data_IF_674038429381
#
_entry.id   IF_674038429381
#
_cell.length_a   1.000
_cell.length_b   1.000
_cell.length_c   1.000
_cell.angle_alpha   90.00
_cell.angle_beta   90.00
_cell.angle_gamma   90.00
#
_symmetry.space_group_name_H-M   'P 1'
#
loop_
_entity.id
_entity.type
_entity.pdbx_description
1 polymer ?
#
# COMPACT_ATOMS: atom_id res chain seq x y z
N UNK A 1 -19.87 -3.98 -12.89
CA UNK A 1 -18.90 -4.09 -13.09
C UNK A 1 -18.55 -4.55 -11.65
N UNK A 2 -18.18 -5.80 -10.86
CA UNK A 2 -17.66 -6.01 -9.93
C UNK A 2 -16.96 -4.87 -9.34
N UNK A 3 -17.10 -4.67 -7.95
CA UNK A 3 -15.53 -4.14 -7.55
C UNK A 3 -14.50 -4.83 -7.10
N UNK A 4 -13.52 -5.02 -7.66
CA UNK A 4 -12.14 -5.74 -7.08
C UNK A 4 -12.10 -6.16 -5.36
N UNK A 5 -11.87 -7.33 -5.22
CA UNK A 5 -11.11 -7.78 -3.81
C UNK A 5 -9.60 -7.54 -3.52
N UNK A 6 -10.02 -5.56 -2.38
CA UNK A 6 -7.95 -5.19 -2.11
C UNK A 6 -8.06 -5.16 -1.00
N UNK A 7 -6.89 -5.74 -0.53
CA UNK A 7 -6.60 -6.29 0.93
C UNK A 7 -4.82 -5.71 0.88
N UNK A 8 -4.81 -4.75 2.19
CA UNK A 8 -3.72 -3.93 1.97
C UNK A 8 -2.93 -4.18 2.97
N UNK A 9 -2.15 -4.60 3.48
CA UNK A 9 -1.09 -5.34 4.18
C UNK A 9 0.15 -4.10 4.84
N UNK A 10 -0.18 -4.05 6.14
CA UNK A 10 0.81 -2.83 6.80
C UNK A 10 1.42 -3.76 7.80
N UNK A 11 2.15 -2.61 8.17
CA UNK A 11 3.28 -2.58 9.62
C UNK A 11 2.45 -2.30 10.93
N UNK A 12 2.15 -3.92 11.53
CA UNK A 12 1.69 -3.66 13.06
C UNK A 12 2.41 -2.44 13.95
N UNK A 13 1.76 -2.49 14.76
CA UNK A 13 1.91 -1.46 15.95
C UNK A 13 2.80 -2.88 16.80
N UNK A 14 3.71 -1.77 17.96
CA UNK A 14 4.33 -3.04 19.10
C UNK A 14 3.16 -3.49 20.05
N UNK A 15 1.80 -2.88 19.93
CA UNK A 15 0.74 -4.50 20.75
C UNK A 15 0.39 -4.91 19.53
N UNK A 16 1.26 -5.58 18.33
CA UNK A 16 1.12 -6.21 17.27
C UNK A 16 -0.61 -6.24 16.79
N UNK A 17 -1.74 -5.28 16.69
CA UNK A 17 -2.65 -4.85 16.76
C UNK A 17 -3.21 -3.75 15.66
N UNK A 18 -2.45 -2.54 16.37
CA UNK A 18 -2.76 -1.49 15.87
C UNK A 18 -1.70 -1.12 14.49
N UNK A 19 -2.20 -0.05 14.00
CA UNK A 19 -1.43 0.60 13.16
C UNK A 19 -0.03 1.15 13.22
N UNK A 20 1.22 0.38 12.68
CA UNK A 20 2.51 0.50 12.57
C UNK A 20 2.73 1.79 12.35
N UNK A 21 4.27 2.33 12.40
CA UNK A 21 5.13 3.59 12.09
C UNK A 21 5.74 2.87 10.72
N UNK A 22 5.01 3.22 9.80
CA UNK A 22 5.38 3.12 8.74
C UNK A 22 5.12 4.02 7.45
N UNK A 23 6.10 4.93 6.83
CA UNK A 23 5.28 5.71 6.15
C UNK A 23 5.05 5.36 4.88
N UNK A 24 5.41 4.35 4.17
CA UNK A 24 4.76 3.50 3.20
C UNK A 24 3.59 3.19 2.76
N UNK A 25 3.28 2.44 4.59
CA UNK A 25 2.36 1.84 4.41
C UNK A 25 1.15 2.90 4.55
N UNK A 26 1.12 3.70 5.29
CA UNK A 26 0.73 5.00 5.00
C UNK A 26 0.41 5.55 3.81
N UNK A 27 1.05 5.61 3.08
CA UNK A 27 1.05 6.17 1.28
C UNK A 27 0.44 5.80 0.24
N UNK A 28 0.50 4.01 0.60
CA UNK A 28 -0.31 3.37 -0.72
C UNK A 28 -2.25 3.13 0.88
N UNK A 29 -1.97 3.63 1.68
CA UNK A 29 -3.34 3.65 2.58
C UNK A 29 -4.05 4.69 1.60
N UNK A 30 -3.21 5.66 1.86
CA UNK A 30 -4.01 7.38 1.66
C UNK A 30 -4.15 7.31 0.05
N UNK A 31 -3.98 6.25 -1.11
CA UNK A 31 -3.55 6.54 -2.30
C UNK A 31 -5.49 5.50 -2.49
N UNK A 32 -5.38 4.13 -1.78
CA UNK A 32 -6.62 3.46 -1.59
C UNK A 32 -7.82 4.79 -1.44
N UNK A 33 -7.23 5.06 -0.11
CA UNK A 33 -8.38 6.11 0.53
C UNK A 33 -9.22 6.97 -0.55
N UNK A 34 -8.34 8.04 -1.23
CA UNK A 34 -8.36 8.73 -1.98
C UNK A 34 -8.91 8.29 -3.75
N UNK A 35 -8.46 7.30 -4.27
CA UNK A 35 -9.42 6.18 -4.98
C UNK A 35 -11.05 6.32 -4.76
N UNK A 36 -11.33 6.12 -3.81
CA UNK A 36 -12.53 5.85 -3.31
C UNK A 36 -13.30 4.03 -3.33
N UNK A 37 -12.22 3.43 -3.68
CA UNK A 37 -12.63 1.87 -3.76
C UNK A 37 -12.64 1.56 -2.38
N UNK A 38 -13.18 -0.02 -2.19
CA UNK A 38 -13.29 -0.35 -1.09
C UNK A 38 -12.31 -1.56 -1.06
N UNK A 39 -11.75 -1.45 0.39
CA UNK A 39 -10.68 -2.37 0.28
C UNK A 39 -10.64 -2.59 2.18
N UNK A 40 -9.57 -3.41 2.15
CA UNK A 40 -9.67 -3.89 3.55
C UNK A 40 -8.77 -3.93 4.22
N UNK A 41 -7.85 -3.42 5.52
CA UNK A 41 -6.55 -3.64 6.32
C UNK A 41 -6.38 -4.50 6.90
N UNK A 42 -5.04 -5.46 7.45
CA UNK A 42 -4.65 -6.41 7.62
C UNK A 42 -3.22 -6.31 8.46
N UNK A 43 -3.23 -5.66 9.93
CA UNK A 43 -1.92 -5.27 9.97
C UNK A 43 -1.07 -6.52 10.47
N UNK A 44 0.05 -6.63 10.15
CA UNK A 44 0.88 -7.45 9.99
C UNK A 44 1.83 -7.55 11.04
N UNK A 45 2.12 -8.35 12.06
CA UNK A 45 3.05 -8.32 13.45
C UNK A 45 4.43 -9.39 12.98
N UNK A 46 5.11 -8.55 12.74
CA UNK A 46 6.77 -8.55 12.04
C UNK A 46 7.34 -9.60 13.16
N UNK A 47 7.21 -9.55 14.82
CA UNK A 47 8.00 -10.34 15.49
C UNK A 47 6.99 -11.77 15.71
N UNK A 48 6.01 -11.91 15.29
CA UNK A 48 5.09 -13.37 15.35
C UNK A 48 5.45 -13.94 14.33
N UNK A 49 5.78 -13.10 13.18
CA UNK A 49 5.44 -13.82 11.71
C UNK A 49 4.16 -14.77 11.15
N UNK A 50 3.32 -14.62 10.99
CA UNK A 50 1.81 -15.14 11.00
C UNK A 50 2.44 -16.35 10.17
N UNK A 51 1.81 -17.87 10.16
CA UNK A 51 2.11 -18.83 9.33
C UNK A 51 1.71 -18.54 7.67
N UNK A 52 -0.23 -17.86 7.90
CA UNK A 52 -0.67 -17.64 6.58
C UNK A 52 0.24 -16.81 5.88
N UNK A 53 1.11 -15.96 6.57
CA UNK A 53 2.07 -14.83 5.61
C UNK A 53 2.80 -15.80 5.12
N UNK A 54 3.53 -16.37 5.62
CA UNK A 54 4.74 -17.69 4.87
C UNK A 54 4.27 -18.00 3.70
N UNK A 55 2.72 -18.46 3.45
CA UNK A 55 2.65 -19.13 2.65
C UNK A 55 1.97 -17.95 1.32
N UNK A 56 0.86 -16.65 2.10
CA UNK A 56 1.28 -15.88 1.07
C UNK A 56 2.07 -14.68 -0.12
N UNK A 57 3.35 -14.45 0.87
CA UNK A 57 3.59 -13.60 0.39
C UNK A 57 5.57 -14.09 1.66
N UNK A 58 6.10 -15.08 1.15
CA UNK A 58 7.10 -15.36 1.58
C UNK A 58 8.36 -14.61 1.67
N UNK A 59 8.91 -14.28 2.83
CA UNK A 59 10.08 -13.08 2.89
C UNK A 59 9.51 -11.80 2.61
N UNK A 60 8.57 -11.46 2.06
CA UNK A 60 7.78 -10.38 1.73
C UNK A 60 7.77 -9.32 3.14
N UNK A 61 8.27 -7.95 3.31
CA UNK A 61 8.18 -7.50 4.13
C UNK A 61 7.23 -6.33 4.04
N UNK A 62 5.95 -5.65 4.59
CA UNK A 62 5.05 -4.69 4.77
C UNK A 62 5.44 -3.29 4.01
N UNK A 63 4.92 -2.55 3.55
CA UNK A 63 3.45 -2.66 2.71
C UNK A 63 3.52 -4.04 1.54
N UNK A 64 2.80 -4.50 1.57
CA UNK A 64 2.41 -5.36 0.11
C UNK A 64 0.31 -5.18 -0.09
N UNK A 65 -0.04 -5.47 -1.32
CA UNK A 65 -1.21 -5.92 -1.12
C UNK A 65 -1.51 -6.93 -2.52
N UNK A 66 -2.91 -7.47 -1.65
CA UNK A 66 -3.70 -8.53 -2.45
C UNK A 66 -4.72 -7.90 -3.55
N UNK A 67 -4.88 -8.00 -4.90
CA UNK A 67 -5.35 -7.77 -5.59
C UNK A 67 -6.13 -8.86 -6.42
N UNK A 68 -7.56 -9.06 -6.32
CA UNK A 68 -8.25 -10.45 -6.76
C UNK A 68 -7.47 -11.59 -6.69
N UNK A 69 -6.87 -11.87 -5.42
CA UNK A 69 -5.85 -13.17 -5.18
C UNK A 69 -4.44 -13.15 -5.77
N UNK A 70 -4.44 -11.71 -6.78
CA UNK A 70 -2.66 -11.73 -6.74
C UNK A 70 -2.14 -11.15 -5.53
N UNK A 71 -1.26 -11.39 -5.26
CA UNK A 71 0.15 -10.71 -4.60
C UNK A 71 0.66 -9.37 -5.72
N UNK A 72 0.80 -8.28 -4.69
CA UNK A 72 1.61 -7.50 -5.48
C UNK A 72 2.90 -6.86 -4.30
N UNK A 73 3.69 -6.81 -4.59
CA UNK A 73 4.93 -5.87 -3.81
C UNK A 73 5.56 -4.95 -4.21
N UNK A 74 6.73 -4.11 -3.73
CA UNK A 74 7.43 -3.18 -4.01
C UNK A 74 6.09 -2.23 -3.83
N UNK A 75 6.65 -0.95 -3.02
CA UNK A 75 5.29 0.19 -2.77
C UNK A 75 4.95 0.65 -3.82
N UNK A 76 6.52 1.19 -4.88
CA UNK A 76 6.64 1.72 -5.73
C UNK A 76 5.68 1.42 -7.40
N UNK A 77 5.65 0.28 -7.46
CA UNK A 77 5.08 -0.33 -8.37
C UNK A 77 3.48 -0.68 -8.38
N UNK A 78 3.34 -1.25 -6.76
CA UNK A 78 1.79 -1.15 -6.36
C UNK A 78 0.86 0.69 -6.49
N UNK A 79 1.57 1.10 -6.43
CA UNK A 79 1.87 2.57 -6.49
C UNK A 79 1.16 3.21 -8.25
N UNK A 80 1.95 2.24 -8.50
CA UNK A 80 2.07 2.69 -10.51
C UNK A 80 0.54 1.99 -10.96
N UNK A 81 0.83 0.51 -10.47
CA UNK A 81 -0.61 -0.32 -10.69
C UNK A 81 -1.73 -0.16 -10.26
N UNK A 82 -1.95 0.57 -8.85
CA UNK A 82 -3.47 1.45 -8.74
C UNK A 82 -3.90 2.39 -9.23
N UNK A 83 -2.88 3.07 -9.43
CA UNK A 83 -3.37 4.25 -10.59
C UNK A 83 -3.98 4.06 -12.38
N UNK A 84 -3.29 3.35 -12.45
CA UNK A 84 -3.31 2.41 -14.04
C UNK A 84 -4.60 1.69 -13.94
N UNK A 85 -4.68 1.09 -13.04
CA UNK A 85 -6.31 -0.32 -12.36
C UNK A 85 -7.17 0.63 -11.95
N UNK A 86 -7.10 1.20 -11.72
CA UNK A 86 -8.07 2.57 -10.66
C UNK A 86 -8.43 3.59 -11.20
N UNK A 87 -8.79 3.29 -12.68
CA UNK A 87 -8.71 4.79 -13.52
C UNK A 87 -9.66 4.92 -14.20
N UNK A 88 -9.89 6.78 -14.26
CA UNK A 88 -11.66 6.78 -15.04
C UNK A 88 -11.80 6.32 -15.87
N UNK A 89 -13.35 5.90 -16.00
CA UNK A 89 -14.40 7.22 -15.86
C UNK A 89 -14.78 6.70 -14.31
N UNK A 90 -14.65 5.47 -13.82
CA UNK A 90 -14.89 5.21 -12.08
C UNK A 90 -14.13 5.74 -11.16
N UNK A 91 -12.39 5.82 -11.27
CA UNK A 91 -12.02 6.13 -10.17
C UNK A 91 -11.11 7.53 -10.34
N UNK A 92 -10.87 8.24 -9.35
CA UNK A 92 -10.09 9.65 -9.77
C UNK A 92 -8.55 9.25 -10.19
N UNK A 93 -7.98 10.25 -11.00
CA UNK A 93 -6.59 9.95 -11.40
C UNK A 93 -6.10 10.79 -10.51
N UNK A 94 -4.51 10.22 -10.06
CA UNK A 94 -4.63 10.65 -8.69
C UNK A 94 -2.89 11.43 -9.05
N UNK A 95 -2.13 10.91 -9.81
CA UNK A 95 -0.84 11.54 -10.23
C UNK A 95 -1.13 13.33 -10.56
N UNK A 96 0.02 13.77 -10.39
CA UNK A 96 0.14 15.59 -10.15
C UNK A 96 0.29 15.79 -11.51
N UNK A 97 -0.26 16.56 -11.72
CA UNK A 97 0.31 17.38 -13.31
C UNK A 97 1.42 18.02 -13.50
N UNK A 98 2.20 18.26 -12.81
CA UNK A 98 3.72 18.58 -13.14
C UNK A 98 4.39 17.74 -12.23
N UNK A 99 5.69 17.79 -12.70
CA UNK A 99 6.44 16.37 -12.95
C UNK A 99 7.25 16.78 -11.47
N UNK A 100 7.87 18.48 -11.44
CA UNK A 100 8.22 18.77 -10.11
C UNK A 100 7.47 18.61 -8.67
N UNK A 101 6.12 18.21 -8.93
CA UNK A 101 5.29 18.03 -7.67
C UNK A 101 6.32 16.88 -7.43
N UNK A 102 6.35 15.62 -8.56
CA UNK A 102 6.90 14.17 -7.43
C UNK A 102 8.65 14.55 -6.91
N UNK A 103 9.26 15.58 -7.22
CA UNK A 103 10.72 15.67 -6.91
C UNK A 103 11.04 16.60 -5.46
N UNK A 104 9.95 17.69 -5.51
CA UNK A 104 10.23 18.36 -4.34
C UNK A 104 10.38 17.89 -3.29
N UNK A 105 11.12 17.58 -2.14
CA UNK A 105 11.42 16.96 -1.16
C UNK A 105 11.20 15.45 -1.07
N UNK A 106 11.90 14.91 -1.75
CA UNK A 106 11.81 13.82 -2.54
C UNK A 106 12.82 13.28 -1.22
N UNK A 107 14.42 13.67 -1.36
CA UNK A 107 15.41 13.45 -0.45
C UNK A 107 15.21 13.99 1.13
N UNK A 108 14.26 14.64 1.66
CA UNK A 108 14.07 15.46 2.93
C UNK A 108 14.12 14.04 3.87
N UNK A 109 13.36 12.60 3.33
CA UNK A 109 13.38 11.74 4.84
C UNK A 109 14.73 11.50 4.90
N UNK A 110 15.53 10.86 3.75
CA UNK A 110 16.79 10.38 3.96
C UNK A 110 17.75 11.21 4.81
N UNK A 111 17.68 12.52 5.16
CA UNK A 111 18.04 13.25 5.62
C UNK A 111 17.96 12.93 7.26
N UNK A 112 16.77 12.49 7.15
CA UNK A 112 16.68 12.45 9.00
C UNK A 112 15.87 10.75 9.23
N UNK A 113 16.46 10.41 8.44
CA UNK A 113 16.43 8.51 8.58
C UNK A 113 17.30 8.25 9.07
#
# INVERSE_FOLDING_TARGET
QVDPEIELFVKAGSDGESIGNCPFCQRLFMILWLKGVKFNVTTVDMTRKPEELKDLAPGTNPPFLVYNKELKTDFIKIEEFLEQTLAPPRYPHLSPKYKESFDVGCNLFAKFS
#
